data_IF_755037084253
#
_entry.id   IF_755037084253
#
_cell.length_a   1.000
_cell.length_b   1.000
_cell.length_c   1.000
_cell.angle_alpha   90.00
_cell.angle_beta   90.00
_cell.angle_gamma   90.00
#
_symmetry.space_group_name_H-M   'P 1'
#
loop_
_entity.id
_entity.type
_entity.pdbx_description
1 polymer ?
#
# COMPACT_ATOMS: atom_id res chain seq x y z
N UNK A 1 24.56 29.31 1.86
CA UNK A 1 24.94 28.21 0.21
C UNK A 1 23.55 29.17 -0.53
N UNK A 2 24.08 29.99 -1.28
CA UNK A 2 22.79 30.22 -2.22
C UNK A 2 22.22 29.07 -3.05
N UNK A 3 21.23 29.40 -2.90
CA UNK A 3 20.31 28.24 -3.83
C UNK A 3 20.92 28.80 -5.48
N UNK A 4 21.11 28.13 -6.11
CA UNK A 4 21.85 28.20 -8.12
C UNK A 4 20.45 28.23 -8.59
N UNK A 5 19.63 29.04 -9.24
CA UNK A 5 18.65 29.13 -9.89
C UNK A 5 18.59 27.94 -11.17
N UNK A 6 18.22 27.07 -10.90
CA UNK A 6 19.33 26.34 -12.39
C UNK A 6 18.25 26.47 -13.54
N UNK A 7 16.91 27.66 -13.71
CA UNK A 7 16.78 27.37 -14.28
C UNK A 7 16.34 29.39 -14.82
N UNK A 8 17.05 29.89 -15.31
CA UNK A 8 16.90 31.12 -15.49
C UNK A 8 15.85 31.87 -16.05
N UNK A 9 15.52 30.90 -16.91
CA UNK A 9 13.87 31.20 -17.83
C UNK A 9 12.48 30.82 -17.30
N UNK A 10 11.70 31.56 -16.95
CA UNK A 10 10.24 31.03 -16.55
C UNK A 10 9.56 30.22 -17.03
N UNK A 11 10.13 29.77 -18.58
CA UNK A 11 9.10 29.17 -19.33
C UNK A 11 9.94 28.01 -19.75
N UNK A 12 10.94 27.69 -19.26
CA UNK A 12 11.77 26.85 -19.79
C UNK A 12 11.28 25.64 -18.93
N UNK A 13 10.88 25.57 -17.91
CA UNK A 13 10.62 24.00 -17.00
C UNK A 13 9.17 23.54 -17.87
N UNK A 14 8.32 24.61 -17.98
CA UNK A 14 7.12 24.41 -18.70
C UNK A 14 7.07 23.76 -19.95
N UNK A 15 8.08 24.21 -21.10
CA UNK A 15 8.62 23.29 -22.04
C UNK A 15 9.15 21.85 -21.82
N UNK A 16 9.69 21.64 -20.90
CA UNK A 16 10.25 20.66 -20.53
C UNK A 16 9.21 19.42 -20.08
N UNK A 17 7.77 20.01 -19.25
CA UNK A 17 7.26 19.29 -18.88
C UNK A 17 5.90 19.06 -19.69
N UNK A 18 5.98 20.16 -21.05
CA UNK A 18 5.15 20.00 -21.95
C UNK A 18 4.53 18.56 -22.43
N UNK A 19 5.47 17.67 -22.91
CA UNK A 19 5.64 16.47 -23.46
C UNK A 19 4.65 15.51 -21.96
N UNK A 20 5.37 15.49 -21.21
CA UNK A 20 4.45 14.97 -19.89
C UNK A 20 3.35 15.27 -19.41
N UNK A 21 2.89 16.55 -19.83
CA UNK A 21 1.49 17.30 -19.52
C UNK A 21 0.00 16.67 -20.80
N UNK A 22 0.98 16.82 -22.00
CA UNK A 22 0.23 16.33 -22.84
C UNK A 22 -0.69 14.78 -22.83
N UNK A 23 1.16 14.22 -22.43
CA UNK A 23 0.30 13.13 -22.21
C UNK A 23 -0.44 12.32 -21.15
N UNK A 24 -0.31 13.25 -19.88
CA UNK A 24 -1.31 13.18 -18.78
C UNK A 24 -2.58 13.66 -19.10
N UNK A 25 -2.61 14.65 -20.23
CA UNK A 25 -4.18 15.32 -20.61
C UNK A 25 -5.06 14.67 -21.41
N UNK A 26 -3.88 13.70 -22.34
CA UNK A 26 -4.92 13.29 -23.29
C UNK A 26 -5.24 11.81 -22.66
N UNK A 27 -4.35 11.00 -22.03
CA UNK A 27 -4.49 9.64 -21.90
C UNK A 27 -5.05 9.97 -20.36
N UNK A 28 -5.36 10.81 -19.69
CA UNK A 28 -5.82 10.02 -18.10
C UNK A 28 -6.93 11.66 -18.12
N UNK A 29 -6.84 12.61 -18.18
CA UNK A 29 -7.55 13.84 -17.63
C UNK A 29 -9.24 13.39 -18.60
N UNK A 30 -8.54 13.39 -20.12
CA UNK A 30 -9.24 13.60 -21.28
C UNK A 30 -10.52 12.19 -20.47
N UNK A 31 -10.28 10.84 -20.30
CA UNK A 31 -11.00 9.63 -20.03
C UNK A 31 -11.37 10.06 -19.06
N UNK A 32 -11.09 10.73 -17.74
CA UNK A 32 -11.44 10.96 -16.48
C UNK A 32 -12.50 11.88 -16.55
N UNK A 33 -12.71 12.63 -17.40
CA UNK A 33 -13.45 14.02 -17.41
C UNK A 33 -14.57 13.39 -18.18
N UNK A 34 -14.38 11.95 -19.40
CA UNK A 34 -15.63 11.82 -19.80
C UNK A 34 -15.86 10.49 -19.18
N UNK A 35 -15.59 9.72 -18.23
CA UNK A 35 -16.08 9.03 -16.89
C UNK A 35 -16.99 9.49 -16.11
N UNK A 36 -16.63 10.80 -15.86
CA UNK A 36 -17.56 12.21 -15.10
C UNK A 36 -19.01 12.37 -15.98
N UNK A 37 -18.73 12.61 -17.43
CA UNK A 37 -19.66 12.98 -17.92
C UNK A 37 -20.83 11.51 -18.02
N UNK A 38 -20.02 10.91 -18.41
CA UNK A 38 -21.16 9.93 -18.39
C UNK A 38 -21.43 8.55 -17.61
N UNK A 39 -21.27 9.09 -15.94
CA UNK A 39 -21.37 8.79 -14.91
C UNK A 39 -23.20 9.66 -14.67
N UNK A 40 -23.42 10.40 -15.00
CA UNK A 40 -24.87 10.82 -15.57
C UNK A 40 -25.36 10.78 -16.63
N UNK A 41 -24.98 9.78 -17.70
CA UNK A 41 -25.88 9.42 -18.49
C UNK A 41 -26.45 7.86 -18.32
N UNK A 42 -27.30 7.49 -19.33
CA UNK A 42 -27.32 5.99 -19.49
C UNK A 42 -27.50 5.83 -21.03
N UNK A 43 -26.70 4.53 -21.33
CA UNK A 43 -26.55 4.35 -22.45
C UNK A 43 -27.22 3.01 -22.66
N UNK A 44 -28.38 3.00 -23.45
CA UNK A 44 -28.79 1.91 -24.32
C UNK A 44 -27.98 0.57 -24.82
N UNK A 45 -28.25 -1.23 -24.43
CA UNK A 45 -27.32 -2.11 -24.70
C UNK A 45 -26.59 -2.10 -25.97
N UNK A 46 -26.92 -1.55 -27.22
CA UNK A 46 -26.56 -1.82 -27.70
C UNK A 46 -25.47 -0.04 -28.23
N UNK A 47 -25.42 0.74 -27.49
CA UNK A 47 -24.89 1.92 -27.40
C UNK A 47 -25.22 2.94 -28.73
N UNK A 48 -26.61 3.16 -28.76
CA UNK A 48 -26.99 3.85 -29.82
C UNK A 48 -27.71 5.08 -29.64
N UNK A 49 -28.47 5.23 -28.17
CA UNK A 49 -28.67 5.96 -27.73
C UNK A 49 -28.54 6.58 -26.16
N UNK A 50 -28.03 7.46 -26.14
CA UNK A 50 -27.30 7.93 -24.42
C UNK A 50 -28.49 9.00 -24.11
N UNK A 51 -28.90 8.95 -22.84
CA UNK A 51 -30.03 9.50 -22.05
C UNK A 51 -29.56 10.59 -20.93
N UNK A 52 -29.59 11.41 -20.42
CA UNK A 52 -29.54 12.13 -19.72
C UNK A 52 -29.80 11.99 -18.04
N UNK A 53 -29.43 11.03 -17.38
CA UNK A 53 -30.38 10.70 -16.12
C UNK A 53 -29.99 10.97 -14.66
N UNK A 54 -28.99 12.45 -14.59
CA UNK A 54 -28.65 13.00 -13.69
C UNK A 54 -27.96 11.59 -12.38
N UNK A 55 -28.33 11.83 -11.26
CA UNK A 55 -27.97 11.02 -10.24
C UNK A 55 -28.86 9.89 -10.12
N UNK A 56 -29.64 9.21 -11.23
CA UNK A 56 -30.14 8.07 -11.13
C UNK A 56 -28.88 6.68 -11.03
N UNK A 57 -27.93 6.98 -11.77
CA UNK A 57 -26.86 5.65 -11.38
C UNK A 57 -26.43 5.70 -10.56
N UNK A 58 -26.01 6.80 -9.56
CA UNK A 58 -25.38 6.73 -8.23
C UNK A 58 -26.86 6.31 -6.85
N UNK A 59 -27.77 7.10 -7.97
CA UNK A 59 -28.61 5.82 -6.53
C UNK A 59 -29.42 4.54 -6.42
N UNK A 60 -28.78 4.46 -7.98
CA UNK A 60 -28.86 2.83 -8.30
C UNK A 60 -27.98 2.11 -7.33
N UNK A 61 -26.74 2.55 -7.44
CA UNK A 61 -25.77 1.86 -7.44
C UNK A 61 -25.89 1.72 -5.32
N UNK A 62 -26.04 2.88 -4.83
CA UNK A 62 -26.25 2.94 -3.72
C UNK A 62 -27.25 1.56 -2.95
N UNK A 63 -28.02 1.52 -3.62
CA UNK A 63 -29.50 0.90 -3.52
C UNK A 63 -29.04 -0.57 -4.04
N UNK A 64 -27.68 -1.36 -4.69
CA UNK A 64 -27.55 -2.39 -4.93
C UNK A 64 -26.56 -2.65 -3.87
N UNK A 65 -27.43 -4.11 -2.74
CA UNK A 65 -26.92 -4.70 -2.00
C UNK A 65 -25.47 -5.22 -2.41
N UNK A 66 -24.71 -6.17 -3.11
CA UNK A 66 -23.86 -6.28 -4.46
C UNK A 66 -22.83 -5.27 -4.12
N UNK A 67 -23.06 -4.27 -4.13
CA UNK A 67 -21.92 -2.67 -4.17
C UNK A 67 -21.61 -2.64 -3.23
N UNK A 68 -22.63 -2.53 -2.05
CA UNK A 68 -22.39 -1.97 -0.48
C UNK A 68 -21.61 -3.39 0.23
N UNK A 69 -21.54 -4.61 -0.11
CA UNK A 69 -21.14 -5.93 0.29
C UNK A 69 -19.75 -5.85 -0.16
N UNK A 70 -19.51 -5.56 -1.59
CA UNK A 70 -18.29 -5.15 -2.08
C UNK A 70 -17.47 -4.26 -1.81
N UNK A 71 -18.14 -2.96 -0.88
CA UNK A 71 -17.00 -1.63 -0.66
C UNK A 71 -16.99 -2.48 0.65
N UNK A 72 -17.79 -2.79 1.74
CA UNK A 72 -17.36 -3.05 3.09
C UNK A 72 -16.09 -4.22 2.66
N UNK A 73 -16.11 -5.04 1.94
CA UNK A 73 -14.69 -6.02 1.66
C UNK A 73 -13.57 -5.51 1.38
N UNK A 74 -13.70 -4.08 0.17
CA UNK A 74 -12.90 -3.62 0.00
C UNK A 74 -11.81 -2.82 1.23
N UNK A 75 -12.92 -2.13 1.87
CA UNK A 75 -12.56 -1.33 3.15
C UNK A 75 -11.84 -1.75 4.11
N UNK A 76 -12.63 -3.33 4.63
CA UNK A 76 -11.64 -4.33 5.16
C UNK A 76 -10.47 -4.42 4.75
N UNK A 77 -10.37 -5.25 3.72
CA UNK A 77 -9.13 -5.64 3.05
C UNK A 77 -8.36 -4.33 3.01
N UNK A 78 -8.52 -2.95 2.24
CA UNK A 78 -7.66 -2.26 2.58
C UNK A 78 -6.78 -1.47 4.02
N UNK A 79 -8.34 -1.38 4.57
CA UNK A 79 -7.34 -1.30 6.54
C UNK A 79 -6.60 -2.62 7.06
N UNK A 80 -7.06 -3.36 6.69
CA UNK A 80 -6.32 -5.25 7.23
C UNK A 80 -4.87 -4.55 6.67
N UNK A 81 -4.85 -4.57 5.17
CA UNK A 81 -3.22 -4.53 4.90
C UNK A 81 -2.53 -3.27 4.49
N UNK A 82 -3.18 -2.37 5.04
CA UNK A 82 -2.25 -1.00 5.40
C UNK A 82 -2.04 -1.29 6.99
N UNK A 83 -3.16 -1.12 7.69
CA UNK A 83 -2.90 -1.03 9.55
C UNK A 83 -1.33 -2.20 9.57
N UNK A 84 -1.26 -3.43 9.15
CA UNK A 84 -0.57 -4.32 9.49
C UNK A 84 0.64 -4.17 8.57
N UNK A 85 0.71 -3.90 7.48
CA UNK A 85 1.83 -3.84 6.72
C UNK A 85 2.50 -2.52 7.26
N UNK A 86 2.25 -1.45 7.84
CA UNK A 86 2.62 -0.18 8.36
C UNK A 86 3.24 -0.71 9.65
N UNK A 87 2.35 -1.62 10.39
CA UNK A 87 2.75 -1.90 11.90
C UNK A 87 3.72 -2.99 11.64
N UNK A 88 4.49 -3.72 10.67
CA UNK A 88 5.08 -5.02 10.42
C UNK A 88 6.32 -3.90 10.03
N UNK A 89 6.18 -3.33 9.04
CA UNK A 89 7.53 -2.77 8.37
C UNK A 89 8.05 -1.97 9.39
N UNK A 90 7.28 -1.01 10.30
CA UNK A 90 7.89 -0.28 11.06
C UNK A 90 8.77 -0.77 12.18
N UNK A 91 7.78 -2.39 12.51
CA UNK A 91 8.58 -2.74 13.22
C UNK A 91 10.25 -3.40 13.01
N UNK A 92 10.11 -3.74 12.22
CA UNK A 92 11.43 -4.82 11.45
C UNK A 92 12.21 -3.48 10.65
N UNK A 93 11.85 -2.14 10.44
CA UNK A 93 12.86 -0.79 9.93
C UNK A 93 13.29 -0.63 11.81
N UNK A 94 12.67 -0.60 12.57
CA UNK A 94 13.28 0.01 13.90
C UNK A 94 14.49 -0.98 14.15
N UNK A 95 13.84 -2.48 14.01
CA UNK A 95 14.98 -3.63 14.30
C UNK A 95 15.84 -3.44 13.04
N UNK A 96 16.33 -3.31 12.29
CA UNK A 96 17.43 -2.87 10.92
C UNK A 96 17.85 -2.08 11.05
N UNK A 97 17.12 -0.93 11.94
CA UNK A 97 18.36 0.25 12.32
C UNK A 97 19.00 0.08 13.18
N UNK A 98 19.10 -0.78 14.03
CA UNK A 98 19.79 -1.24 15.28
C UNK A 98 20.70 -2.46 15.44
N UNK A 99 20.79 -3.04 14.27
CA UNK A 99 21.76 -4.27 13.50
C UNK A 99 22.96 -3.80 13.16
N UNK A 100 23.95 -4.00 13.84
CA UNK A 100 25.37 -3.70 13.75
C UNK A 100 25.67 -4.95 12.67
N UNK A 101 26.02 -6.31 13.13
CA UNK A 101 26.05 -7.16 12.27
C UNK A 101 25.26 -7.94 11.71
N UNK A 102 25.23 -8.32 10.23
CA UNK A 102 24.70 -9.04 9.25
C UNK A 102 23.22 -8.50 8.94
N UNK A 103 23.61 -6.29 8.97
CA UNK A 103 22.52 -6.17 8.40
C UNK A 103 22.30 -5.99 6.86
N UNK A 104 23.25 -6.05 6.47
CA UNK A 104 22.92 -6.62 4.87
C UNK A 104 21.66 -7.43 4.42
N UNK A 105 22.67 -8.89 5.02
CA UNK A 105 21.91 -10.17 4.68
C UNK A 105 20.20 -9.71 5.16
N UNK A 106 19.85 -9.42 6.36
CA UNK A 106 18.65 -8.96 7.17
C UNK A 106 17.97 -8.12 6.16
N UNK A 107 18.84 -6.91 5.82
CA UNK A 107 17.70 -5.65 4.43
C UNK A 107 17.35 -6.25 3.54
N UNK A 108 18.33 -7.13 3.03
CA UNK A 108 18.53 -8.01 1.71
C UNK A 108 17.67 -8.74 1.71
N UNK A 109 17.11 -9.90 2.86
CA UNK A 109 15.84 -10.88 2.60
C UNK A 109 14.64 -10.18 3.23
N UNK A 110 14.26 -8.82 3.07
CA UNK A 110 13.04 -8.27 3.90
C UNK A 110 12.96 -7.68 2.16
N UNK A 111 13.71 -6.95 1.60
CA UNK A 111 13.42 -7.03 0.27
C UNK A 111 13.36 -7.85 -0.82
N UNK A 112 13.09 -8.77 -0.66
CA UNK A 112 12.94 -10.01 -1.43
C UNK A 112 11.63 -10.12 -1.92
N UNK A 113 10.48 -10.00 -1.32
CA UNK A 113 9.54 -9.95 -1.44
C UNK A 113 8.90 -9.03 -2.43
N UNK A 114 9.67 -7.75 -2.53
CA UNK A 114 9.34 -6.78 -3.74
C UNK A 114 9.94 -7.67 -4.97
N UNK A 115 11.02 -7.63 -5.09
CA UNK A 115 11.97 -8.05 -6.46
C UNK A 115 10.76 -9.70 -6.75
N UNK A 116 9.60 -10.23 -6.29
CA UNK A 116 8.81 -11.12 -7.21
C UNK A 116 7.87 -10.41 -7.48
N UNK A 117 7.70 -10.95 -9.08
CA UNK A 117 6.57 -10.46 -10.17
C UNK A 117 5.25 -10.96 -9.03
N UNK A 118 4.06 -10.38 -9.22
CA UNK A 118 2.71 -9.87 -8.43
C UNK A 118 2.00 -11.80 -8.80
N UNK A 119 2.67 -11.68 -10.39
CA UNK A 119 1.53 -13.17 -10.72
C UNK A 119 2.42 -14.35 -10.18
N UNK A 120 3.24 -13.98 -9.90
CA UNK A 120 4.06 -15.19 -9.37
C UNK A 120 3.77 -15.62 -7.96
N UNK A 121 4.02 -14.35 -7.06
CA UNK A 121 3.52 -14.11 -5.80
C UNK A 121 2.23 -15.06 -5.76
N UNK A 122 1.34 -14.44 -6.42
CA UNK A 122 -0.38 -14.83 -5.84
C UNK A 122 -0.26 -16.64 -5.80
N UNK A 123 0.43 -16.95 -7.36
CA UNK A 123 0.58 -18.44 -7.63
C UNK A 123 1.28 -19.16 -6.56
N UNK A 124 2.09 -18.84 -6.03
CA UNK A 124 2.97 -19.14 -4.96
C UNK A 124 2.20 -19.19 -3.56
N UNK A 125 1.89 -18.09 -3.49
CA UNK A 125 0.97 -18.03 -1.83
C UNK A 125 -0.79 -19.23 -2.46
N UNK A 126 -1.28 -19.16 -3.52
CA UNK A 126 -2.08 -20.56 -3.64
C UNK A 126 -1.78 -21.70 -3.56
N UNK A 127 -0.50 -22.15 -4.03
CA UNK A 127 -0.14 -23.83 -3.94
C UNK A 127 0.34 -23.89 -2.18
N UNK A 128 1.41 -22.76 -1.93
CA UNK A 128 1.13 -23.09 -0.46
C UNK A 128 0.17 -23.29 0.95
N UNK A 129 -1.26 -22.43 0.36
CA UNK A 129 -2.09 -22.60 1.24
C UNK A 129 -3.49 -23.36 0.43
N UNK A 130 -3.25 -24.45 -0.61
CA UNK A 130 -4.03 -25.17 -1.02
C UNK A 130 -4.64 -26.12 0.10
N UNK A 131 -5.64 -26.57 -0.36
CA UNK A 131 -5.92 -27.80 1.11
C UNK A 131 -5.87 -28.96 0.94
N UNK A 132 -5.60 -29.41 -0.68
CA UNK A 132 -4.85 -30.31 -1.36
C UNK A 132 -3.48 -30.87 -1.13
N UNK A 133 -3.10 -29.68 -1.56
CA UNK A 133 -1.54 -30.11 -2.00
C UNK A 133 -0.77 -29.10 -1.02
N UNK A 134 -1.28 -28.10 -0.41
CA UNK A 134 -0.11 -26.63 -0.09
C UNK A 134 0.31 -27.62 2.19
N UNK A 135 1.60 -27.02 1.62
CA UNK A 135 2.53 -27.24 2.96
C UNK A 135 1.66 -26.67 4.54
N UNK A 136 1.06 -25.43 4.02
CA UNK A 136 0.70 -24.40 5.18
C UNK A 136 -0.31 -25.25 5.81
N UNK A 137 -1.08 -25.52 4.46
CA UNK A 137 -2.36 -26.05 4.62
C UNK A 137 -3.09 -27.25 5.58
N UNK A 138 -1.57 -28.31 5.48
CA UNK A 138 -1.24 -29.19 5.91
C UNK A 138 -1.06 -28.82 7.42
N UNK A 139 -0.06 -28.19 7.74
CA UNK A 139 0.28 -28.19 9.16
C UNK A 139 -0.68 -27.11 9.79
N UNK A 140 -1.35 -26.42 9.21
CA UNK A 140 -2.85 -25.82 9.98
C UNK A 140 -3.97 -27.21 10.42
N UNK A 141 -3.98 -27.80 9.43
CA UNK A 141 -4.90 -29.01 9.42
C UNK A 141 -3.71 -29.76 11.06
N UNK A 142 -2.95 -30.16 10.92
CA UNK A 142 -2.16 -31.10 11.76
C UNK A 142 -2.40 -30.12 13.77
N UNK A 143 -2.43 -28.97 13.61
CA UNK A 143 -2.79 -27.78 14.91
C UNK A 143 -4.04 -28.33 14.97
N UNK A 144 -5.01 -28.53 14.13
CA UNK A 144 -6.65 -28.57 14.63
C UNK A 144 -7.66 -27.93 13.92
N UNK A 145 -6.70 -27.22 12.91
CA UNK A 145 -7.39 -25.49 12.10
C UNK A 145 -7.51 -26.30 10.43
N UNK A 146 -9.37 -26.30 10.64
CA UNK A 146 -9.83 -26.88 8.71
C UNK A 146 -9.60 -25.92 8.31
N UNK A 147 -8.55 -25.63 7.82
CA UNK A 147 -8.15 -24.63 6.03
C UNK A 147 -9.01 -24.84 5.66
N UNK A 148 -9.76 -24.34 4.58
CA UNK A 148 -10.18 -24.00 2.77
C UNK A 148 -10.45 -22.85 2.72
N UNK A 149 -9.64 -22.22 1.61
CA UNK A 149 -10.31 -21.12 1.46
C UNK A 149 -10.83 -21.20 -0.05
N UNK A 150 -10.95 -22.31 -0.45
CA UNK A 150 -12.04 -22.54 -1.89
C UNK A 150 -13.27 -22.68 -1.16
N UNK A 151 -13.76 -22.90 0.17
CA UNK A 151 -14.97 -22.77 0.42
C UNK A 151 -15.12 -21.82 1.37
N UNK A 152 -14.84 -21.11 2.04
CA UNK A 152 -14.38 -20.30 3.05
C UNK A 152 -14.26 -19.07 2.58
N UNK A 153 -14.91 -18.17 2.66
CA UNK A 153 -14.55 -16.74 2.15
C UNK A 153 -13.43 -16.03 3.37
N UNK A 154 -13.95 -16.27 4.21
CA UNK A 154 -13.02 -15.99 5.28
C UNK A 154 -11.11 -16.40 5.43
N UNK A 155 -11.06 -17.41 5.07
CA UNK A 155 -10.07 -17.98 4.58
C UNK A 155 -9.33 -17.60 3.47
N UNK A 156 -10.00 -17.51 2.60
CA UNK A 156 -9.37 -16.68 1.55
C UNK A 156 -9.76 -15.20 1.45
N UNK A 157 -10.41 -14.22 2.32
CA UNK A 157 -9.79 -13.32 2.94
C UNK A 157 -7.86 -13.25 3.60
N UNK A 158 -8.31 -13.93 4.37
CA UNK A 158 -7.01 -14.13 5.30
C UNK A 158 -5.95 -14.06 4.39
N UNK A 159 -5.82 -15.21 3.22
CA UNK A 159 -4.73 -15.60 2.50
C UNK A 159 -4.33 -14.23 1.99
N UNK A 160 -5.56 -13.72 1.07
CA UNK A 160 -5.58 -12.47 0.50
C UNK A 160 -4.54 -11.55 0.66
N UNK A 161 -5.01 -11.26 2.21
CA UNK A 161 -4.44 -10.06 3.35
C UNK A 161 -3.27 -10.17 3.33
N UNK A 162 -2.67 -11.69 3.86
CA UNK A 162 -1.23 -11.86 4.59
C UNK A 162 -0.57 -11.92 3.02
N UNK A 163 -0.99 -12.12 1.99
CA UNK A 163 0.33 -12.12 0.70
C UNK A 163 0.49 -10.29 0.21
N UNK A 164 -0.89 -9.91 0.68
CA UNK A 164 -0.57 -8.47 -0.19
C UNK A 164 0.33 -7.85 1.37
N UNK A 165 0.17 -7.66 2.38
CA UNK A 165 1.22 -7.60 3.75
C UNK A 165 2.85 -7.97 3.46
N UNK A 166 2.74 -9.51 2.93
CA UNK A 166 3.97 -9.50 2.97
C UNK A 166 4.67 -9.06 1.98
N UNK A 167 4.25 -8.64 0.59
CA UNK A 167 4.64 -8.20 -0.68
C UNK A 167 4.22 -6.57 -0.33
N UNK A 168 3.96 -5.90 0.60
CA UNK A 168 3.76 -4.50 0.93
C UNK A 168 5.24 -4.22 2.46
N UNK A 169 5.12 -5.17 2.91
CA UNK A 169 6.49 -5.00 4.09
C UNK A 169 7.65 -4.22 3.53
N UNK A 170 8.00 -4.80 2.12
CA UNK A 170 8.74 -4.78 1.32
C UNK A 170 9.77 -3.76 1.42
N UNK A 171 8.39 -3.09 0.54
CA UNK A 171 8.32 -1.45 0.03
C UNK A 171 8.21 -0.26 1.33
N UNK A 172 7.21 -0.63 2.34
CA UNK A 172 6.80 0.69 3.64
C UNK A 172 8.38 -0.24 4.41
N UNK A 173 9.14 -1.09 4.79
CA UNK A 173 10.31 -0.66 5.00
C UNK A 173 11.30 -0.57 4.89
N UNK A 174 11.44 -0.38 3.35
CA UNK A 174 12.67 0.31 2.77
C UNK A 174 12.30 2.12 3.26
N UNK A 175 11.16 2.89 2.99
CA UNK A 175 10.58 4.18 3.35
C UNK A 175 11.10 4.40 4.55
N UNK A 176 10.45 3.85 6.00
CA UNK A 176 10.92 3.71 7.37
C UNK A 176 11.91 3.85 7.22
N UNK A 177 12.93 2.88 7.34
CA UNK A 177 14.40 2.73 7.21
C UNK A 177 14.99 4.02 7.31
N UNK A 178 14.70 4.88 5.80
CA UNK A 178 15.55 5.58 5.51
C UNK A 178 15.26 6.91 6.00
N UNK A 179 13.56 7.30 6.51
CA UNK A 179 12.72 7.57 7.08
C UNK A 179 13.99 7.75 8.85
N UNK A 180 13.79 6.87 9.58
CA UNK A 180 14.96 6.41 11.01
C UNK A 180 16.11 6.87 10.58
N UNK A 181 16.56 6.71 9.41
CA UNK A 181 18.16 7.28 9.05
C UNK A 181 18.26 8.77 9.01
N UNK A 182 17.16 9.36 8.57
CA UNK A 182 17.02 10.54 8.68
C UNK A 182 16.85 11.52 9.71
N UNK A 183 16.59 11.19 11.22
CA UNK A 183 16.38 11.50 12.32
C UNK A 183 18.09 12.08 12.85
N UNK A 184 18.41 13.44 12.77
CA UNK A 184 19.21 13.31 13.83
C UNK A 184 19.45 13.11 15.19
N UNK A 185 20.69 11.95 15.14
CA UNK A 185 21.57 11.43 16.34
C UNK A 185 21.20 12.32 17.28
N UNK A 186 21.62 13.80 17.64
CA UNK A 186 21.11 14.95 18.35
C UNK A 186 19.97 14.59 19.43
N UNK A 187 18.96 14.68 18.80
CA UNK A 187 17.83 14.20 19.62
C UNK A 187 17.58 13.44 20.13
N UNK A 188 18.03 12.16 19.43
CA UNK A 188 17.82 10.87 20.75
C UNK A 188 18.99 11.17 21.72
N UNK A 189 20.04 11.32 21.38
CA UNK A 189 21.28 12.11 22.52
C UNK A 189 20.93 12.35 23.58
N UNK A 190 20.18 14.04 23.20
CA UNK A 190 20.14 14.96 23.65
C UNK A 190 18.76 14.34 24.93
N UNK A 191 17.76 13.51 24.18
CA UNK A 191 16.64 12.85 24.81
C UNK A 191 16.98 11.82 26.24
N UNK A 192 18.12 11.09 25.67
CA UNK A 192 18.94 10.01 26.50
C UNK A 192 19.53 10.63 28.06
N UNK A 193 20.05 11.57 27.80
CA UNK A 193 20.92 12.71 28.62
C UNK A 193 20.01 13.31 29.85
N UNK A 194 18.65 13.51 28.88
CA UNK A 194 17.72 14.09 30.47
C UNK A 194 16.91 13.07 30.78
N UNK A 195 17.19 11.51 30.87
CA UNK A 195 16.60 10.45 31.07
C UNK A 195 15.45 9.96 30.30
N UNK A 196 15.13 10.86 29.32
CA UNK A 196 14.00 9.89 28.61
C UNK A 196 14.09 8.69 28.44
N UNK A 197 13.09 7.61 28.85
CA UNK A 197 13.28 6.28 28.11
C UNK A 197 12.86 5.32 26.75
N UNK A 198 12.89 4.42 26.36
CA UNK A 198 13.37 4.09 24.88
C UNK A 198 11.63 4.31 24.13
N UNK A 199 10.75 3.78 25.14
CA UNK A 199 9.54 3.65 24.71
C UNK A 199 8.77 5.23 24.60
N UNK A 200 9.23 5.70 25.98
CA UNK A 200 8.78 7.66 25.91
C UNK A 200 9.15 8.29 24.76
N UNK A 201 10.54 8.14 23.84
CA UNK A 201 11.17 8.68 23.35
C UNK A 201 10.84 8.06 21.76
N UNK A 202 10.34 7.32 21.46
CA UNK A 202 9.62 6.57 20.43
C UNK A 202 8.58 6.94 20.17
N UNK A 203 7.63 7.52 20.80
CA UNK A 203 6.08 8.11 20.65
C UNK A 203 5.96 9.41 20.48
N UNK A 204 7.42 10.36 21.49
CA UNK A 204 7.21 11.74 21.59
C UNK A 204 8.28 12.38 20.72
N UNK A 205 9.58 11.77 20.01
CA UNK A 205 10.47 12.32 19.20
C UNK A 205 10.09 11.43 17.55
N UNK A 206 10.27 10.03 17.54
CA UNK A 206 10.59 9.61 16.46
C UNK A 206 9.52 9.03 15.78
N UNK A 207 8.08 8.44 16.04
CA UNK A 207 7.04 8.97 15.15
C UNK A 207 6.71 9.81 15.35
N UNK A 208 6.36 11.02 15.71
CA UNK A 208 6.18 12.28 15.20
C UNK A 208 6.99 12.67 13.94
N UNK A 209 8.30 12.51 14.27
CA UNK A 209 9.02 12.75 13.22
C UNK A 209 8.86 11.51 11.92
N UNK A 210 8.72 10.61 12.13
CA UNK A 210 8.45 8.86 10.87
C UNK A 210 7.11 9.57 10.23
N UNK A 211 5.50 10.70 10.94
CA UNK A 211 4.36 10.39 10.60
C UNK A 211 4.14 10.73 9.09
N UNK A 212 5.45 11.69 8.46
CA UNK A 212 5.27 11.86 6.94
C UNK A 212 5.12 10.68 6.20
N UNK A 213 6.19 9.80 6.44
CA UNK A 213 6.13 8.81 5.96
C UNK A 213 5.29 7.40 6.07
N UNK A 214 4.66 7.82 7.28
CA UNK A 214 3.45 6.93 7.67
C UNK A 214 2.08 7.48 6.55
N UNK A 215 1.99 8.87 5.87
CA UNK A 215 0.95 8.91 5.21
C UNK A 215 1.34 8.85 3.87
N UNK A 216 2.54 8.63 3.75
CA UNK A 216 2.93 8.24 2.14
C UNK A 216 3.20 7.05 1.54
#
# INVERSE_FOLDING_TARGET
>A
MEKRVLFRSAWLPWVLLLPQLVVISVFFFWPAGQALVRSFQMQDAFGMSTEWVGLENFRNLFEDPSYLASFKTTAFFSMAVAVSGIAISLVLAIFADRIVRGALVYKTALLLPYAVAPAVAGVLWMFMFSPSLGVVAYLLRQSGFDWNHLLNSDHAMTLIVIAAVWKQISYNFLFFLAALQSIPRALIEAAAIVGVGPWRRFWTIVFPLLSPTTFF
#
